data_IF_941183709382
#
_entry.id   IF_941183709382
#
_cell.length_a   1.000
_cell.length_b   1.000
_cell.length_c   1.000
_cell.angle_alpha   90.00
_cell.angle_beta   90.00
_cell.angle_gamma   90.00
#
_symmetry.space_group_name_H-M   'P 1'
#
loop_
_entity.id
_entity.type
_entity.pdbx_description
1 polymer ?
#
# COMPACT_ATOMS: atom_id res chain seq x y z
N UNK A 1 7.50 -22.27 9.60
CA UNK A 1 6.91 -21.23 9.53
C UNK A 1 7.06 -20.61 10.41
N UNK A 2 6.98 -18.36 10.77
CA UNK A 2 7.08 -17.93 11.75
C UNK A 2 6.18 -16.73 11.13
N UNK A 3 5.18 -16.41 12.44
CA UNK A 3 4.26 -15.58 11.77
C UNK A 3 5.24 -14.26 11.90
N UNK A 4 4.55 -13.45 11.10
CA UNK A 4 5.22 -11.65 10.95
C UNK A 4 3.80 -11.04 12.00
N UNK A 5 4.54 -10.86 12.78
CA UNK A 5 3.63 -10.00 13.93
C UNK A 5 3.48 -8.61 13.95
N UNK A 6 1.82 -8.06 13.15
CA UNK A 6 1.62 -6.66 13.17
C UNK A 6 1.12 -5.99 14.79
N UNK A 7 0.41 -5.03 14.37
CA UNK A 7 -0.43 -4.15 15.66
C UNK A 7 -1.66 -4.88 15.73
N UNK A 8 -1.25 -5.77 16.64
CA UNK A 8 -2.76 -6.73 17.30
C UNK A 8 -3.13 -7.77 16.29
N UNK A 9 -3.02 -7.55 15.08
CA UNK A 9 -3.26 -8.93 14.13
C UNK A 9 -2.08 -9.18 13.58
N UNK A 10 -1.64 -10.61 12.74
CA UNK A 10 -0.82 -11.04 11.94
C UNK A 10 -0.34 -10.06 10.90
N UNK A 11 0.76 -9.74 10.31
CA UNK A 11 0.47 -8.73 9.31
C UNK A 11 1.16 -9.91 8.10
N UNK A 12 1.51 -11.13 8.59
CA UNK A 12 1.49 -12.08 7.31
C UNK A 12 2.15 -13.71 7.93
N UNK A 13 2.98 -14.32 7.29
CA UNK A 13 4.01 -15.64 7.46
C UNK A 13 5.27 -15.31 6.61
N UNK A 14 6.35 -15.67 7.37
CA UNK A 14 7.75 -16.17 6.75
C UNK A 14 7.48 -17.28 6.60
N UNK A 15 7.99 -18.05 5.40
CA UNK A 15 7.82 -19.45 5.23
C UNK A 15 9.78 -19.29 4.46
N UNK A 16 11.01 -20.27 4.67
CA UNK A 16 11.83 -20.33 4.64
C UNK A 16 11.88 -22.17 4.10
N UNK A 17 12.32 -22.07 2.84
CA UNK A 17 12.67 -23.60 2.44
C UNK A 17 14.38 -24.08 1.92
N UNK A 18 14.41 -25.12 2.34
CA UNK A 18 15.50 -25.50 1.62
C UNK A 18 15.61 -26.46 0.38
N UNK A 19 16.39 -26.71 0.28
CA UNK A 19 16.90 -28.43 -0.96
C UNK A 19 16.71 -29.55 -0.14
N UNK A 20 16.02 -30.55 -0.74
CA UNK A 20 15.98 -31.80 -0.12
C UNK A 20 17.53 -32.11 -0.25
N UNK A 21 17.87 -33.30 0.73
CA UNK A 21 19.09 -33.59 1.24
C UNK A 21 20.15 -32.39 2.53
N UNK A 22 19.42 -31.27 2.70
CA UNK A 22 19.93 -30.34 3.10
C UNK A 22 19.73 -30.93 4.12
N UNK A 23 20.46 -30.16 5.57
CA UNK A 23 20.41 -30.31 6.71
C UNK A 23 19.48 -29.56 7.25
N UNK A 24 18.67 -29.65 8.77
CA UNK A 24 17.79 -28.93 8.95
C UNK A 24 18.38 -27.88 9.65
N UNK A 25 17.07 -26.79 9.83
CA UNK A 25 17.62 -25.55 9.97
C UNK A 25 17.98 -25.59 11.62
N UNK A 26 19.24 -24.85 12.07
CA UNK A 26 19.65 -24.84 13.73
C UNK A 26 18.89 -23.84 14.13
N UNK A 27 19.06 -24.10 15.51
CA UNK A 27 17.96 -23.04 16.71
C UNK A 27 18.54 -21.65 16.31
N UNK A 28 19.92 -21.27 15.90
CA UNK A 28 20.51 -20.46 15.67
C UNK A 28 20.26 -19.31 14.47
N UNK A 29 20.01 -20.15 13.24
CA UNK A 29 18.98 -19.78 12.30
C UNK A 29 17.35 -19.77 12.57
N UNK A 30 16.95 -20.48 13.22
CA UNK A 30 15.68 -20.31 13.75
C UNK A 30 15.12 -18.54 14.52
N UNK A 31 16.31 -18.91 15.24
CA UNK A 31 16.03 -17.53 16.02
C UNK A 31 16.58 -15.94 15.11
N UNK A 32 17.25 -16.65 14.73
CA UNK A 32 16.92 -15.37 13.21
C UNK A 32 16.18 -15.11 12.38
N UNK A 33 14.94 -15.96 12.01
CA UNK A 33 14.28 -16.11 11.04
C UNK A 33 13.35 -15.49 12.10
N UNK A 34 13.22 -15.77 13.44
CA UNK A 34 11.89 -14.87 14.32
C UNK A 34 12.44 -13.35 14.66
N UNK A 35 13.75 -12.91 14.51
CA UNK A 35 13.82 -11.90 14.59
C UNK A 35 13.86 -11.19 13.57
N UNK A 36 13.92 -11.43 12.45
CA UNK A 36 14.26 -10.61 11.13
C UNK A 36 12.38 -11.11 10.75
N UNK A 37 11.65 -11.85 10.95
CA UNK A 37 9.92 -12.21 11.07
C UNK A 37 9.59 -10.82 11.72
N UNK A 38 9.90 -10.63 13.15
CA UNK A 38 9.38 -9.32 14.07
C UNK A 38 9.81 -8.09 13.24
N UNK A 39 10.98 -7.80 12.65
CA UNK A 39 10.85 -6.44 12.55
C UNK A 39 10.28 -6.42 10.82
N UNK A 40 10.11 -7.33 9.91
CA UNK A 40 9.35 -7.37 8.53
C UNK A 40 8.04 -7.24 9.10
N UNK A 41 7.79 -8.16 9.67
CA UNK A 41 6.09 -7.89 10.18
C UNK A 41 5.48 -6.39 10.64
N UNK A 42 6.58 -5.55 11.55
CA UNK A 42 6.39 -4.26 11.66
C UNK A 42 6.36 -3.48 10.83
N UNK A 43 7.57 -3.73 10.08
CA UNK A 43 7.48 -2.94 8.69
C UNK A 43 6.06 -2.83 7.52
N UNK A 44 5.87 -3.97 7.39
CA UNK A 44 4.54 -4.21 6.52
C UNK A 44 3.26 -3.82 6.96
N UNK A 45 2.85 -4.10 8.52
CA UNK A 45 1.73 -3.23 9.23
C UNK A 45 1.77 -1.77 8.80
N UNK A 46 3.03 -1.05 9.31
CA UNK A 46 3.02 0.40 8.86
C UNK A 46 3.00 0.31 7.23
N UNK A 47 3.47 0.31 6.37
CA UNK A 47 3.27 -0.12 5.37
C UNK A 47 1.74 -0.07 4.36
N UNK A 48 0.67 -1.02 4.92
CA UNK A 48 -0.37 -1.81 5.23
C UNK A 48 -1.36 -0.20 5.48
N UNK A 49 -0.95 0.17 6.71
CA UNK A 49 -1.14 1.60 7.43
C UNK A 49 -1.59 2.90 6.38
N UNK A 50 -0.16 2.90 6.00
CA UNK A 50 -0.03 4.12 4.83
C UNK A 50 -0.16 4.08 3.65
N UNK A 51 -0.37 2.67 3.10
CA UNK A 51 -1.10 2.18 1.64
C UNK A 51 -2.71 2.86 2.06
N UNK A 52 -3.16 2.23 2.97
CA UNK A 52 -4.63 2.62 2.91
C UNK A 52 -4.67 4.22 2.89
N UNK A 53 -4.18 4.90 4.13
CA UNK A 53 -4.40 6.44 3.92
C UNK A 53 -4.17 7.00 2.41
N UNK A 54 -3.09 6.63 1.75
CA UNK A 54 -2.77 7.10 0.54
C UNK A 54 -3.65 6.46 -0.77
N UNK A 55 -4.37 5.35 -0.83
CA UNK A 55 -5.71 5.11 -1.06
C UNK A 55 -6.38 5.69 -1.68
N UNK A 56 -7.45 6.62 -0.51
CA UNK A 56 -8.20 7.44 0.19
C UNK A 56 -7.85 9.18 -0.91
N UNK A 57 -6.21 9.42 -0.49
CA UNK A 57 -6.60 10.25 -1.31
C UNK A 57 -6.31 10.51 -2.87
N UNK A 58 -5.80 9.18 -3.59
CA UNK A 58 -6.21 8.99 -4.70
C UNK A 58 -7.44 9.05 -5.49
N UNK A 59 -7.89 8.28 -4.43
CA UNK A 59 -9.40 8.07 -5.23
C UNK A 59 -10.26 9.46 -5.22
N UNK A 60 -9.86 10.29 -4.46
CA UNK A 60 -10.70 11.50 -3.89
C UNK A 60 -10.18 12.68 -5.27
N UNK A 61 -8.83 12.30 -5.39
CA UNK A 61 -7.86 13.22 -6.91
C UNK A 61 -8.21 12.70 -8.08
N UNK A 62 -8.64 12.02 -7.98
CA UNK A 62 -9.16 11.15 -9.29
C UNK A 62 -10.49 11.43 -9.89
N UNK A 63 -11.50 11.73 -8.68
CA UNK A 63 -12.29 12.31 -9.18
C UNK A 63 -12.54 13.91 -9.82
N UNK A 64 -11.25 14.36 -9.36
CA UNK A 64 -11.43 15.78 -9.45
C UNK A 64 -11.24 16.08 -10.82
N UNK A 65 -10.85 15.27 -11.65
CA UNK A 65 -10.00 15.01 -12.96
C UNK A 65 -11.55 15.21 -13.99
N UNK A 66 -11.31 15.84 -14.99
CA UNK A 66 -12.26 16.29 -16.03
C UNK A 66 -13.06 15.11 -16.73
N UNK A 67 -13.81 14.49 -17.03
CA UNK A 67 -13.74 13.53 -18.56
C UNK A 67 -13.43 13.56 -19.64
N UNK A 68 -13.02 12.67 -20.08
CA UNK A 68 -11.95 12.95 -21.64
C UNK A 68 -13.81 13.43 -22.33
N UNK A 69 -13.20 14.55 -22.98
CA UNK A 69 -13.89 15.49 -24.11
C UNK A 69 -13.51 14.65 -25.93
N UNK A 70 -14.58 14.60 -25.99
CA UNK A 70 -15.13 14.05 -27.05
C UNK A 70 -15.39 14.94 -27.86
N UNK A 71 -14.62 14.91 -29.68
CA UNK A 71 -14.92 16.03 -30.26
C UNK A 71 -16.18 15.26 -31.45
N UNK A 72 -17.42 17.13 -30.94
CA UNK A 72 -18.34 16.43 -31.72
C UNK A 72 -17.79 17.65 -33.13
N UNK A 73 -18.45 17.64 -34.18
CA UNK A 73 -18.79 17.92 -35.31
C UNK A 73 -17.72 19.14 -35.67
N UNK A 74 -16.21 19.15 -36.01
CA UNK A 74 -14.98 19.97 -35.81
C UNK A 74 -14.94 21.44 -34.54
N UNK A 75 -15.53 20.83 -33.35
CA UNK A 75 -15.29 21.71 -32.37
C UNK A 75 -14.94 21.12 -31.36
N UNK A 76 -13.44 21.58 -31.23
CA UNK A 76 -12.48 21.03 -29.80
C UNK A 76 -13.08 21.18 -27.95
N UNK A 77 -13.08 20.86 -27.45
CA UNK A 77 -13.64 21.20 -25.87
C UNK A 77 -12.68 21.08 -25.33
N UNK A 78 -12.46 21.60 -24.27
CA UNK A 78 -11.82 21.91 -22.83
C UNK A 78 -12.05 22.06 -21.88
N UNK A 79 -11.69 21.66 -21.13
CA UNK A 79 -11.85 21.11 -19.55
C UNK A 79 -11.26 20.73 -18.24
N UNK A 80 -11.57 22.13 -17.52
CA UNK A 80 -10.68 22.16 -16.23
C UNK A 80 -11.58 21.81 -14.74
N UNK A 81 -10.73 21.36 -13.92
CA UNK A 81 -11.11 20.89 -12.54
C UNK A 81 -11.18 22.56 -11.99
N UNK A 82 -12.12 23.53 -11.83
CA UNK A 82 -11.86 24.75 -10.48
C UNK A 82 -12.23 24.00 -9.36
N UNK A 83 -11.68 24.03 -8.07
CA UNK A 83 -11.98 23.81 -6.80
C UNK A 83 -12.37 25.19 -6.48
N UNK A 84 -13.67 25.36 -5.99
CA UNK A 84 -14.58 26.36 -4.72
C UNK A 84 -13.66 26.78 -4.02
N UNK A 85 -12.66 27.82 -4.69
CA UNK A 85 -12.49 29.16 -3.78
C UNK A 85 -13.85 29.83 -2.62
N UNK A 86 -13.60 29.73 -1.29
CA UNK A 86 -13.66 29.82 -0.28
C UNK A 86 -14.87 31.69 -0.51
N UNK A 87 -15.65 31.42 -0.98
CA UNK A 87 -16.92 32.38 -0.71
C UNK A 87 -16.03 33.88 -0.42
N UNK A 88 -15.00 34.52 -0.22
CA UNK A 88 -14.71 35.87 1.00
C UNK A 88 -15.35 36.90 0.15
N UNK A 89 -16.43 37.40 0.43
CA UNK A 89 -17.83 38.28 0.53
C UNK A 89 -16.95 39.67 0.26
N UNK A 90 -17.54 40.24 -0.84
CA UNK A 90 -17.49 42.03 -0.86
C UNK A 90 -18.93 42.29 -0.85
#
# INVERSE_FOLDING_TARGET
>A
VTPLPGHGVPAGALVLLRRTGAAAFTEGEEVFARLFAARSGAAMSAARLYAEQASITETLMRELLPPALHQVAGVEYAGGYLPSKEHERV
#
